data_IF_576821694415
#
_entry.id   IF_576821694415
#
_cell.length_a   1.000
_cell.length_b   1.000
_cell.length_c   1.000
_cell.angle_alpha   90.00
_cell.angle_beta   90.00
_cell.angle_gamma   90.00
#
_symmetry.space_group_name_H-M   'P 1'
#
loop_
_entity.id
_entity.type
_entity.pdbx_description
1 polymer ?
#
# COMPACT_ATOMS: atom_id res chain seq x y z
N UNK A 1 -8.75 8.94 -6.36
CA UNK A 1 -8.55 9.84 -5.29
C UNK A 1 -7.14 9.68 -5.08
N UNK A 2 -6.47 10.70 -5.61
CA UNK A 2 -5.19 11.07 -5.08
C UNK A 2 -4.95 11.46 -3.94
N UNK A 3 -3.95 10.63 -2.96
CA UNK A 3 -3.60 10.81 -1.47
C UNK A 3 -2.25 10.55 -0.98
N UNK A 4 -2.45 11.66 0.21
CA UNK A 4 -0.68 11.31 0.73
C UNK A 4 -1.63 11.46 2.40
N UNK A 5 -1.16 10.07 3.18
CA UNK A 5 -1.61 10.22 4.34
C UNK A 5 -0.52 10.41 5.68
N UNK A 6 -0.73 10.82 6.65
CA UNK A 6 0.23 10.64 8.11
C UNK A 6 1.38 9.64 7.64
N UNK A 7 2.05 10.22 8.07
CA UNK A 7 3.61 9.40 7.91
C UNK A 7 4.40 9.19 9.09
N UNK A 8 4.86 7.72 9.10
CA UNK A 8 5.86 7.62 9.98
C UNK A 8 4.92 6.26 10.34
N UNK A 9 5.96 5.19 11.63
CA UNK A 9 4.95 3.64 11.42
C UNK A 9 3.81 3.77 12.59
N UNK A 10 4.47 4.43 13.32
CA UNK A 10 3.55 4.09 14.56
C UNK A 10 2.34 5.15 14.96
N UNK A 11 2.30 6.34 13.32
CA UNK A 11 0.57 6.58 12.90
C UNK A 11 0.03 5.53 11.79
N UNK A 12 -0.14 4.42 12.28
CA UNK A 12 -1.31 3.52 11.52
C UNK A 12 -2.57 4.09 11.93
N UNK A 13 -3.32 4.11 13.32
CA UNK A 13 -4.61 4.68 13.13
C UNK A 13 -4.82 6.13 12.77
N UNK A 14 -4.32 7.21 12.44
CA UNK A 14 -3.93 8.14 12.11
C UNK A 14 -4.21 8.28 10.37
N UNK A 15 -3.93 7.28 9.89
CA UNK A 15 -3.80 6.87 8.42
C UNK A 15 -5.34 6.60 8.23
N UNK A 16 -5.48 5.73 8.84
CA UNK A 16 -6.92 4.26 8.65
C UNK A 16 -8.17 5.86 9.19
N UNK A 17 -8.13 6.85 9.86
CA UNK A 17 -8.77 7.92 10.26
C UNK A 17 -8.66 9.26 9.15
N UNK A 18 -7.56 9.33 8.57
CA UNK A 18 -7.59 10.04 7.13
C UNK A 18 -8.62 9.46 6.03
N UNK A 19 -8.41 8.04 5.86
CA UNK A 19 -8.93 7.27 4.67
C UNK A 19 -10.50 7.58 4.67
N UNK A 20 -11.04 7.54 6.40
CA UNK A 20 -12.33 7.75 6.82
C UNK A 20 -12.96 8.74 5.92
N UNK A 21 -11.92 10.09 6.97
CA UNK A 21 -12.40 11.21 7.12
C UNK A 21 -12.09 11.87 5.22
N UNK A 22 -11.32 11.36 4.99
CA UNK A 22 -11.70 11.18 2.92
C UNK A 22 -12.18 10.98 2.07
N UNK A 23 -13.15 9.72 2.58
CA UNK A 23 -14.08 8.80 1.99
C UNK A 23 -15.57 9.58 2.18
N UNK A 24 -15.51 9.52 3.54
CA UNK A 24 -16.88 10.66 3.89
C UNK A 24 -17.08 11.83 3.24
N UNK A 25 -15.69 12.68 2.80
CA UNK A 25 -16.19 13.98 2.27
C UNK A 25 -16.13 13.64 0.91
N UNK A 26 -15.78 12.68 0.12
CA UNK A 26 -15.99 12.25 -1.38
C UNK A 26 -17.52 11.93 -1.37
N UNK A 27 -18.03 11.02 -0.73
CA UNK A 27 -19.29 10.70 -0.44
C UNK A 27 -20.15 11.74 -0.69
N UNK A 28 -19.90 13.31 -0.07
CA UNK A 28 -20.41 14.46 0.42
C UNK A 28 -20.55 14.81 -0.70
N UNK A 29 -19.79 14.99 -1.94
CA UNK A 29 -19.15 15.99 -2.80
C UNK A 29 -19.55 15.54 -4.18
N UNK A 30 -19.66 13.71 -4.42
CA UNK A 30 -20.05 13.48 -5.61
C UNK A 30 -21.52 13.01 -5.80
N UNK A 31 -22.48 13.30 -6.77
CA UNK A 31 -23.71 13.18 -7.01
C UNK A 31 -23.33 12.15 -8.05
N UNK A 32 -24.49 10.94 -7.41
CA UNK A 32 -24.89 9.40 -8.45
C UNK A 32 -23.90 8.48 -8.39
N UNK A 33 -24.13 7.45 -8.95
CA UNK A 33 -23.33 6.43 -9.03
C UNK A 33 -22.02 6.39 -9.43
N UNK A 34 -20.72 5.80 -9.23
CA UNK A 34 -19.47 5.67 -9.59
C UNK A 34 -19.01 4.02 -9.76
N UNK A 35 -18.71 3.93 -11.31
CA UNK A 35 -18.52 2.99 -11.53
C UNK A 35 -17.24 2.11 -11.39
N UNK A 36 -16.27 3.24 -11.09
CA UNK A 36 -14.72 2.85 -10.71
C UNK A 36 -14.44 4.08 -9.67
N UNK A 37 -13.70 3.31 -8.93
CA UNK A 37 -12.96 3.97 -7.85
C UNK A 37 -11.40 3.59 -7.64
N UNK A 38 -10.13 4.74 -8.20
CA UNK A 38 -9.02 4.70 -8.26
C UNK A 38 -8.74 5.52 -6.81
N UNK A 39 -8.06 4.69 -5.73
CA UNK A 39 -7.42 4.90 -4.62
C UNK A 39 -5.51 5.01 -5.00
N UNK A 40 -4.95 6.28 -5.24
CA UNK A 40 -3.84 6.32 -5.24
C UNK A 40 -2.48 7.20 -4.68
N UNK A 41 -1.48 6.46 -4.74
CA UNK A 41 -0.56 7.87 -3.84
C UNK A 41 0.15 7.33 -3.01
N UNK A 42 0.81 8.72 -2.17
CA UNK A 42 1.85 7.73 -0.43
C UNK A 42 0.56 7.82 0.05
N UNK A 43 0.57 6.58 0.18
CA UNK A 43 -0.53 5.94 1.95
C UNK A 43 -0.23 5.68 2.89
N UNK A 44 1.49 6.11 2.74
CA UNK A 44 2.24 5.63 4.33
C UNK A 44 2.18 4.64 5.25
N UNK A 45 1.30 3.75 4.21
CA UNK A 45 1.27 2.28 5.55
C UNK A 45 2.79 1.66 5.88
N UNK A 46 3.08 0.87 7.21
CA UNK A 46 4.72 0.54 6.98
C UNK A 46 4.58 -1.07 6.98
N UNK A 47 5.60 -1.60 6.56
CA UNK A 47 5.88 -2.61 6.80
C UNK A 47 6.69 -2.80 8.50
N UNK A 48 5.35 -4.05 9.57
CA UNK A 48 6.18 -3.97 11.04
C UNK A 48 6.60 -5.73 10.80
N UNK A 49 7.79 -5.55 10.75
CA UNK A 49 8.16 -6.93 11.64
C UNK A 49 9.69 -6.73 12.45
N UNK A 50 9.95 -7.41 13.11
CA UNK A 50 10.78 -7.67 14.05
C UNK A 50 12.47 -7.72 13.51
N UNK A 51 13.28 -7.08 14.00
CA UNK A 51 14.19 -7.12 14.01
C UNK A 51 15.20 -8.73 13.27
N UNK A 52 14.77 -9.81 14.32
CA UNK A 52 14.89 -11.51 13.97
C UNK A 52 14.00 -11.47 12.86
N UNK A 53 13.06 -10.81 12.12
CA UNK A 53 12.10 -11.10 11.00
C UNK A 53 12.39 -10.94 9.63
N UNK A 54 13.72 -9.40 9.67
CA UNK A 54 14.21 -8.71 8.74
C UNK A 54 14.99 -9.69 7.60
N UNK A 55 15.86 -10.97 8.19
CA UNK A 55 16.02 -11.90 7.76
C UNK A 55 15.05 -12.90 6.51
N UNK A 56 14.64 -12.78 7.48
CA UNK A 56 12.78 -13.85 6.69
C UNK A 56 12.04 -12.76 5.37
N UNK A 57 11.58 -11.41 5.87
CA UNK A 57 11.42 -10.55 4.91
C UNK A 57 12.29 -10.22 3.80
N UNK A 58 13.80 -9.76 3.94
CA UNK A 58 14.99 -10.19 2.88
C UNK A 58 14.45 -11.47 1.86
N UNK A 59 14.48 -12.82 2.42
CA UNK A 59 14.00 -14.01 1.69
C UNK A 59 12.96 -13.59 0.78
N UNK A 60 11.65 -13.26 1.46
CA UNK A 60 10.35 -13.55 0.94
C UNK A 60 10.62 -12.57 -0.23
N UNK A 61 11.23 -11.15 -0.10
CA UNK A 61 11.46 -10.46 -1.02
C UNK A 61 12.36 -10.63 -2.10
N UNK A 62 12.99 -11.49 -1.99
CA UNK A 62 14.49 -12.21 -3.30
C UNK A 62 13.52 -13.63 -4.01
N UNK A 63 12.61 -13.96 -3.94
CA UNK A 63 12.01 -14.83 -4.69
C UNK A 63 10.01 -14.44 -4.75
N UNK A 64 10.21 -13.99 -6.15
CA UNK A 64 8.42 -13.54 -6.20
C UNK A 64 7.28 -14.55 -5.62
N UNK A 65 7.71 -16.16 -6.13
CA UNK A 65 6.36 -16.88 -4.98
C UNK A 65 5.74 -16.67 -4.04
N UNK A 66 7.38 -16.23 -3.12
CA UNK A 66 6.95 -15.83 -1.92
C UNK A 66 6.49 -14.27 -1.40
N UNK A 67 6.34 -13.83 -2.78
CA UNK A 67 5.82 -12.26 -2.33
C UNK A 67 4.41 -11.98 -1.75
N UNK A 68 3.56 -12.67 -2.00
CA UNK A 68 2.66 -13.47 -1.35
C UNK A 68 2.80 -13.14 0.07
N UNK A 69 3.62 -13.73 0.54
CA UNK A 69 3.68 -13.55 2.12
C UNK A 69 4.58 -12.36 2.79
N UNK A 70 4.66 -11.83 1.85
CA UNK A 70 4.65 -9.80 2.32
C UNK A 70 3.64 -9.85 2.96
N UNK A 71 2.49 -9.90 2.63
CA UNK A 71 1.43 -8.99 3.42
C UNK A 71 0.92 -9.98 4.68
N UNK A 72 1.46 -10.34 5.02
CA UNK A 72 1.91 -10.82 6.53
C UNK A 72 2.33 -9.37 7.44
N UNK A 73 2.85 -8.81 6.62
CA UNK A 73 4.09 -7.60 7.54
C UNK A 73 3.20 -6.89 7.36
N UNK A 74 2.85 -6.34 5.96
CA UNK A 74 2.71 -4.75 5.47
C UNK A 74 0.86 -4.45 6.17
N UNK A 75 1.14 -2.99 6.63
CA UNK A 75 -0.01 -2.66 7.63
C UNK A 75 -1.22 -2.40 6.54
N UNK A 76 -1.17 -2.12 5.45
CA UNK A 76 -1.91 -1.96 4.58
C UNK A 76 -3.19 -3.21 4.30
N UNK A 77 -2.42 -4.10 3.75
CA UNK A 77 -2.80 -5.75 3.79
C UNK A 77 -3.41 -6.33 5.30
N UNK A 78 -3.19 -5.62 6.27
CA UNK A 78 -3.83 -6.19 7.20
C UNK A 78 -4.98 -5.62 7.57
N UNK A 79 -4.85 -4.53 7.64
CA UNK A 79 -6.23 -3.65 7.22
C UNK A 79 -7.15 -3.73 6.95
N UNK A 80 -7.06 -3.98 5.21
CA UNK A 80 -7.89 -4.88 4.33
C UNK A 80 -8.59 -6.47 4.61
N UNK A 81 -7.60 -7.06 5.67
CA UNK A 81 -8.09 -8.60 5.82
C UNK A 81 -9.31 -8.00 7.13
N UNK A 82 -8.80 -7.08 8.08
CA UNK A 82 -10.29 -6.21 8.96
C UNK A 82 -11.55 -6.75 8.26
N UNK A 83 -12.93 -6.85 9.24
CA UNK A 83 -14.01 -6.74 8.86
C UNK A 83 -14.83 -5.33 8.69
N UNK A 84 -15.51 -4.91 7.66
CA UNK A 84 -16.00 -4.16 7.39
C UNK A 84 -15.19 -2.51 7.56
N UNK A 85 -13.80 -2.88 7.08
CA UNK A 85 -12.94 -1.61 6.99
C UNK A 85 -13.50 -0.68 5.53
N UNK A 86 -12.64 0.06 5.08
CA UNK A 86 -13.78 1.27 4.37
C UNK A 86 -13.03 0.78 3.03
N UNK A 87 -11.82 0.25 2.97
CA UNK A 87 -11.15 -0.28 1.36
C UNK A 87 -11.41 -2.10 1.87
N UNK A 88 -12.57 -2.84 1.81
CA UNK A 88 -12.81 -3.99 2.20
C UNK A 88 -13.07 -4.50 0.81
N UNK A 89 -13.88 -3.90 0.08
CA UNK A 89 -14.70 -3.99 -1.76
C UNK A 89 -13.01 -3.76 -2.66
N UNK A 90 -12.12 -2.51 -2.19
CA UNK A 90 -10.96 -2.64 -3.30
C UNK A 90 -9.84 -3.58 -3.32
N UNK A 91 -9.57 -3.42 -4.91
CA UNK A 91 -8.29 -5.06 -5.08
C UNK A 91 -7.53 -3.69 -5.29
N UNK A 92 -6.42 -4.68 -4.75
CA UNK A 92 -5.16 -4.21 -5.70
C UNK A 92 -4.17 -5.74 -5.95
N UNK A 93 -3.41 -5.35 -6.58
CA UNK A 93 -2.84 -6.22 -7.65
C UNK A 93 -1.95 -6.82 -6.87
N UNK A 94 -1.58 -7.98 -7.11
CA UNK A 94 -0.21 -8.45 -6.60
C UNK A 94 0.85 -8.01 -6.59
N UNK A 95 1.87 -6.93 -5.58
CA UNK A 95 2.82 -6.35 -5.46
C UNK A 95 4.18 -7.49 -5.87
N UNK A 96 4.96 -7.28 -7.05
CA UNK A 96 5.69 -7.89 -7.78
C UNK A 96 7.24 -7.31 -7.48
N UNK A 97 7.50 -6.04 -7.39
CA UNK A 97 8.11 -5.25 -7.10
C UNK A 97 9.19 -5.15 -5.43
N UNK A 98 9.71 -4.72 -5.58
CA UNK A 98 10.42 -4.31 -4.30
C UNK A 98 9.74 -2.67 -3.77
N UNK A 99 10.01 -3.28 -1.92
CA UNK A 99 9.61 -1.40 -1.54
C UNK A 99 10.10 -0.28 -2.35
N UNK A 100 9.09 0.70 -2.14
CA UNK A 100 9.22 2.15 -2.82
C UNK A 100 9.86 2.97 -1.91
N UNK A 101 10.00 2.76 -0.14
CA UNK A 101 10.91 3.93 0.57
C UNK A 101 10.92 2.79 1.77
N UNK A 102 12.34 3.20 2.11
CA UNK A 102 13.07 4.50 2.34
C UNK A 102 14.40 4.45 1.43
N UNK A 103 14.63 4.64 0.15
CA UNK A 103 16.01 4.99 -0.34
C UNK A 103 16.78 6.13 -0.07
N UNK A 104 17.77 5.54 0.22
CA UNK A 104 19.23 6.45 0.36
C UNK A 104 19.88 6.71 -0.79
N UNK A 105 20.15 8.04 -1.21
CA UNK A 105 20.78 7.86 -2.69
C UNK A 105 22.23 7.77 -1.84
N UNK A 106 23.99 7.40 -2.34
CA UNK A 106 24.69 6.76 -2.16
C UNK A 106 25.38 7.30 -3.69
N UNK A 107 26.94 8.31 -3.41
CA UNK A 107 27.58 8.50 -4.48
C UNK A 107 28.12 7.47 -6.01
N UNK A 108 27.22 5.88 -5.43
CA UNK A 108 27.82 5.16 -6.23
C UNK A 108 26.16 4.04 -6.55
N UNK A 109 24.92 4.75 -6.35
CA UNK A 109 24.00 4.08 -6.36
C UNK A 109 22.60 4.43 -5.02
N UNK A 110 21.69 3.75 -5.13
CA UNK A 110 20.58 3.54 -4.08
C UNK A 110 20.47 2.65 -3.61
N UNK A 111 20.42 2.31 -1.91
CA UNK A 111 19.94 1.42 -0.84
C UNK A 111 18.95 2.07 0.25
N UNK A 112 18.52 0.85 0.42
CA UNK A 112 17.57 1.39 1.57
C UNK A 112 17.87 1.91 2.91
N UNK A 113 17.46 2.68 3.39
CA UNK A 113 17.55 2.94 4.93
C UNK A 113 17.88 2.02 5.74
N UNK A 114 19.24 2.33 6.54
CA UNK A 114 18.58 1.47 7.98
C UNK A 114 18.35 2.07 9.19
N UNK A 115 17.46 2.76 9.01
CA UNK A 115 16.77 3.61 10.16
C UNK A 115 15.57 3.39 10.35
N UNK A 116 14.69 2.54 9.31
CA UNK A 116 13.62 2.44 9.23
C UNK A 116 13.25 0.77 8.07
N UNK A 117 12.33 0.41 8.48
CA UNK A 117 11.87 -0.82 7.15
C UNK A 117 11.46 -0.52 6.16
N UNK A 118 12.48 -1.01 4.79
CA UNK A 118 12.11 -0.72 3.74
C UNK A 118 9.85 -0.82 3.38
N UNK A 119 9.48 -0.10 3.20
CA UNK A 119 8.07 -0.15 3.08
C UNK A 119 7.14 0.05 1.52
N UNK A 120 6.53 -0.28 1.60
CA UNK A 120 5.13 -0.18 0.58
C UNK A 120 4.26 0.90 0.64
N UNK A 121 4.81 2.13 0.47
CA UNK A 121 4.14 3.48 0.75
C UNK A 121 3.37 4.05 -0.09
N UNK A 122 3.70 3.78 -1.44
CA UNK A 122 3.02 3.84 -2.85
C UNK A 122 1.83 2.90 -3.30
N UNK A 123 0.76 3.59 -3.40
CA UNK A 123 0.23 2.50 -3.63
C UNK A 123 -0.89 2.53 -4.64
N UNK A 124 -1.57 1.29 -5.61
CA UNK A 124 -2.84 2.09 -6.38
C UNK A 124 -3.86 0.68 -6.24
N UNK A 125 -5.16 1.39 -5.82
CA UNK A 125 -5.96 0.06 -5.70
C UNK A 125 -7.62 0.74 -6.26
N UNK A 126 -8.28 -0.24 -6.64
CA UNK A 126 -9.73 -0.04 -7.08
C UNK A 126 -10.25 -0.69 -7.03
N UNK A 127 -11.47 -0.48 -6.73
CA UNK A 127 -12.83 -0.89 -6.80
C UNK A 127 -14.02 -0.61 -8.19
N UNK A 128 -14.31 -1.54 -8.45
CA UNK A 128 -15.90 -1.60 -9.49
C UNK A 128 -17.31 -1.49 -8.31
N UNK A 129 -18.24 -0.70 -8.71
CA UNK A 129 -19.62 -0.60 -8.51
C UNK A 129 -20.60 -1.28 -9.50
N UNK A 130 -20.45 -1.31 -10.58
CA UNK A 130 -21.37 -1.57 -11.53
C UNK A 130 -20.39 -3.53 -11.75
N UNK A 131 -21.67 -4.20 -12.45
CA UNK A 131 -21.26 -5.48 -13.46
C UNK A 131 -20.03 -5.41 -13.95
N UNK A 132 -19.20 -4.59 -13.95
CA UNK A 132 -18.03 -4.24 -14.92
C UNK A 132 -16.93 -4.87 -14.53
N UNK A 133 -15.96 -5.41 -14.84
CA UNK A 133 -14.74 -5.59 -13.97
C UNK A 133 -13.60 -4.62 -14.54
N UNK A 134 -12.66 -4.85 -13.60
CA UNK A 134 -11.33 -3.75 -13.61
C UNK A 134 -10.36 -4.84 -14.07
N UNK A 135 -9.76 -4.91 -15.56
CA UNK A 135 -8.24 -5.68 -15.30
C UNK A 135 -7.34 -4.62 -15.27
N UNK A 136 -6.72 -5.44 -14.13
CA UNK A 136 -4.79 -3.86 -14.26
C UNK A 136 -4.11 -5.32 -14.77
N UNK A 137 -3.57 -4.40 -15.91
CA UNK A 137 -2.57 -5.15 -17.29
C UNK A 137 -0.97 -5.16 -16.18
N UNK A 138 -1.18 -4.33 -15.30
CA UNK A 138 0.55 -3.96 -15.06
C UNK A 138 0.90 -3.55 -13.52
N UNK A 139 1.86 -3.81 -13.12
CA UNK A 139 1.32 -3.15 -11.66
C UNK A 139 2.90 -3.24 -11.07
N UNK A 140 3.59 -1.91 -11.08
CA UNK A 140 5.04 -1.73 -10.67
C UNK A 140 5.75 -0.82 -10.64
N UNK A 141 7.14 -0.75 -9.82
CA UNK A 141 7.51 0.25 -9.62
C UNK A 141 8.50 0.71 -10.48
N UNK A 142 8.78 2.06 -10.90
CA UNK A 142 10.33 2.43 -11.90
C UNK A 142 11.43 2.01 -10.72
N UNK A 143 12.10 1.37 -11.88
CA UNK A 143 13.98 1.46 -11.13
C UNK A 143 14.45 2.04 -10.90
N UNK A 144 15.33 2.62 -9.54
CA UNK A 144 15.52 3.54 -9.08
C UNK A 144 17.48 3.83 -9.73
#
# INVERSE_FOLDING_TARGET
LNVHLTPHEENYNARIKNLDDIFKKIANEIEGPVDFTFLVGDLNFRMEYMFNEKKRFNSLLSNENNRKLIKEFDQLSLFRKQPNNILHDFDEKQIKFSPTFKYQKLKNGMKYSKKVNPSFTDRILYKSSSSTSVYCSEYDSLPY
#
